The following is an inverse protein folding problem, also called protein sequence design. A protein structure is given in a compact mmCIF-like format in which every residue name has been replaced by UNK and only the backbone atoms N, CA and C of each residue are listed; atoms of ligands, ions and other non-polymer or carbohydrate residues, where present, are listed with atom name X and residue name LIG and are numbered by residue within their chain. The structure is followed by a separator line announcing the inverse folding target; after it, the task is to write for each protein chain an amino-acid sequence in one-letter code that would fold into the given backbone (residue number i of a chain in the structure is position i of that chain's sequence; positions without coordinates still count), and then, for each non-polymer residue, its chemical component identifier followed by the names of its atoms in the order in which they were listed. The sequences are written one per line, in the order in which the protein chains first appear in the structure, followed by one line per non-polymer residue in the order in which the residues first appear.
data_IF_868194972036
#
_entry.id   IF_868194972036
#
_cell.length_a   1.000
_cell.length_b   1.000
_cell.length_c   1.000
_cell.angle_alpha   90.00
_cell.angle_beta   90.00
_cell.angle_gamma   90.00
#
_symmetry.space_group_name_H-M   'P 1'
#
loop_
_entity.id
_entity.type
_entity.pdbx_description
1 polymer ?
#
# COMPACT_ATOMS: atom_id res chain seq x y z
N UNK A 1 32.30 9.30 -1.44
CA UNK A 1 33.01 10.48 -1.60
C UNK A 1 32.28 11.49 -2.63
N UNK A 2 31.40 11.41 -2.71
CA UNK A 2 30.92 12.93 -3.63
C UNK A 2 29.79 13.46 -1.92
N UNK A 3 29.43 14.75 -2.14
CA UNK A 3 28.88 15.46 -1.66
C UNK A 3 30.04 16.09 -0.31
N UNK A 4 31.20 16.87 -0.46
CA UNK A 4 31.78 17.79 0.30
C UNK A 4 32.18 18.91 -0.85
N UNK A 5 31.57 19.84 -0.63
CA UNK A 5 32.00 21.18 -2.08
C UNK A 5 30.80 22.38 -1.31
N UNK A 6 31.76 23.03 -0.91
CA UNK A 6 30.79 24.75 -1.21
C UNK A 6 30.52 25.02 -0.37
N UNK A 7 30.56 25.66 0.99
CA UNK A 7 29.57 26.64 2.00
C UNK A 7 28.49 27.85 1.28
N UNK A 8 27.47 27.23 1.48
CA UNK A 8 25.99 27.78 0.88
C UNK A 8 24.87 26.81 1.51
N UNK A 9 25.14 26.96 3.18
CA UNK A 9 24.20 26.51 3.84
C UNK A 9 22.81 26.01 3.73
N UNK A 10 22.21 27.33 3.40
CA UNK A 10 20.92 27.61 2.67
C UNK A 10 20.63 26.56 0.99
N UNK A 11 21.41 26.04 0.36
CA UNK A 11 21.62 25.15 -0.88
C UNK A 11 21.11 23.91 -0.58
N UNK A 12 22.35 23.38 0.28
CA UNK A 12 22.82 22.43 0.98
C UNK A 12 21.77 21.90 1.61
N UNK A 13 21.13 22.62 2.31
CA UNK A 13 19.63 22.06 3.18
C UNK A 13 18.64 21.68 2.87
N UNK A 14 18.09 23.08 1.87
CA UNK A 14 17.18 22.59 0.83
C UNK A 14 16.83 21.40 -0.16
N UNK A 15 18.45 21.15 0.11
CA UNK A 15 18.58 19.88 -1.49
C UNK A 15 18.19 18.57 -0.33
N UNK A 16 18.82 18.71 0.44
CA UNK A 16 18.50 17.53 1.59
C UNK A 16 17.34 17.25 1.81
N UNK A 17 16.44 18.28 1.97
CA UNK A 17 14.86 18.47 2.31
C UNK A 17 14.56 18.08 0.92
N UNK A 18 14.52 18.61 -0.38
CA UNK A 18 13.64 17.88 -1.35
C UNK A 18 14.45 16.25 -1.39
N UNK A 19 15.55 15.82 -1.04
CA UNK A 19 15.67 14.44 -1.17
C UNK A 19 14.67 13.45 -0.38
N UNK A 20 14.69 13.96 0.59
CA UNK A 20 14.03 13.25 2.00
C UNK A 20 12.69 12.99 1.44
N UNK A 21 11.82 14.41 0.73
CA UNK A 21 10.45 14.48 0.59
C UNK A 21 10.30 13.76 -0.72
N UNK A 22 10.85 14.05 -1.90
CA UNK A 22 11.39 13.15 -3.05
C UNK A 22 11.41 11.47 -2.60
N UNK A 23 12.34 10.90 -2.00
CA UNK A 23 12.32 9.83 -1.29
C UNK A 23 11.02 8.92 -0.37
N UNK A 24 10.65 9.97 0.04
CA UNK A 24 9.37 9.41 1.05
C UNK A 24 8.30 9.20 0.20
N UNK A 25 8.17 10.30 -1.01
CA UNK A 25 7.37 9.65 -2.18
C UNK A 25 7.33 8.89 -3.24
N UNK A 26 8.95 8.25 -3.43
CA UNK A 26 8.76 6.97 -4.01
C UNK A 26 8.90 5.78 -2.74
N UNK A 27 8.74 5.88 -1.72
CA UNK A 27 8.37 4.83 -0.52
C UNK A 27 6.43 4.84 -1.04
N UNK A 28 6.08 5.73 -0.87
CA UNK A 28 4.39 5.86 -0.90
C UNK A 28 4.34 5.44 -2.30
N UNK A 29 4.76 5.39 -2.88
CA UNK A 29 4.66 4.78 -4.65
C UNK A 29 4.76 3.18 -4.46
N UNK A 30 5.90 2.93 -3.93
CA UNK A 30 6.35 1.78 -3.55
C UNK A 30 5.18 1.02 -3.20
N UNK A 31 4.69 1.39 -1.83
CA UNK A 31 3.24 0.93 -1.31
C UNK A 31 2.05 0.76 -1.87
N UNK A 32 2.21 1.42 -2.51
CA UNK A 32 1.24 1.65 -4.28
C UNK A 32 1.04 0.14 -5.08
N UNK A 33 2.53 -0.08 -5.16
CA UNK A 33 3.18 -1.22 -5.94
C UNK A 33 2.67 -2.38 -5.31
N UNK A 34 2.87 -2.74 -3.93
CA UNK A 34 2.40 -3.41 -3.08
C UNK A 34 1.02 -4.11 -2.68
N UNK A 35 0.12 -2.88 -3.50
CA UNK A 35 -1.33 -3.12 -3.01
C UNK A 35 -1.72 -4.26 -4.64
N UNK A 36 -1.11 -4.70 -5.76
CA UNK A 36 -1.25 -5.43 -6.40
C UNK A 36 -1.25 -6.92 -6.13
N UNK A 37 -0.63 -6.80 -4.76
CA UNK A 37 -0.64 -8.38 -4.32
C UNK A 37 -1.87 -8.53 -3.58
N UNK A 38 -2.50 -10.31 -3.92
CA UNK A 38 -3.94 -10.39 -2.97
C UNK A 38 -4.00 -10.16 -1.72
N UNK A 39 -2.65 -10.62 -1.38
CA UNK A 39 -2.50 -10.30 0.24
C UNK A 39 -2.52 -8.83 1.02
N UNK A 40 -1.62 -8.18 0.49
CA UNK A 40 -1.31 -6.45 0.92
C UNK A 40 -2.70 -5.98 0.26
N UNK A 41 -2.64 -6.00 -0.79
CA UNK A 41 -4.07 -5.30 -1.12
C UNK A 41 -5.18 -4.90 -0.46
N UNK A 42 -5.89 -6.28 -0.34
CA UNK A 42 -6.89 -6.30 0.54
C UNK A 42 -6.76 -5.98 2.32
N UNK A 43 -5.67 -5.90 2.67
CA UNK A 43 -4.86 -4.77 3.95
C UNK A 43 -4.74 -3.27 4.12
N UNK A 44 -4.68 -3.01 2.81
CA UNK A 44 -4.56 -2.01 2.85
C UNK A 44 -6.20 -1.61 2.33
N UNK A 45 -6.44 -1.29 1.52
CA UNK A 45 -8.07 -1.22 0.81
C UNK A 45 -9.03 -1.27 2.26
N UNK A 46 -9.02 -2.35 3.15
CA UNK A 46 -9.58 -2.44 5.03
C UNK A 46 -9.28 -1.14 5.58
N UNK A 47 -7.50 -0.58 5.62
CA UNK A 47 -7.10 0.45 6.53
C UNK A 47 -7.68 1.84 5.91
N UNK A 48 -7.72 1.64 4.68
CA UNK A 48 -8.10 3.24 4.19
C UNK A 48 -9.49 3.11 4.60
N UNK A 49 -10.40 2.53 4.10
CA UNK A 49 -12.18 2.36 4.51
C UNK A 49 -12.31 2.58 6.37
N UNK A 50 -11.66 1.66 7.01
CA UNK A 50 -11.57 2.43 8.44
C UNK A 50 -11.03 3.64 8.90
N UNK A 51 -9.92 4.25 8.25
CA UNK A 51 -9.45 5.58 9.01
C UNK A 51 -10.42 6.34 8.20
N UNK A 52 -11.31 6.27 6.91
CA UNK A 52 -12.66 7.42 6.64
C UNK A 52 -13.97 6.54 7.84
N UNK A 53 -13.74 5.79 8.38
CA UNK A 53 -14.77 5.29 9.30
C UNK A 53 -14.54 6.27 10.93
N UNK A 54 -13.41 5.87 10.98
CA UNK A 54 -13.21 6.46 12.60
C UNK A 54 -12.16 7.96 12.56
N UNK A 55 -12.26 8.25 11.05
CA UNK A 55 -11.82 9.91 11.45
C UNK A 55 -12.48 10.75 12.13
N UNK A 56 -14.29 10.54 12.69
CA UNK A 56 -14.77 11.56 13.53
C UNK A 56 -14.02 11.58 14.86
N UNK A 57 -13.81 10.27 15.33
CA UNK A 57 -13.11 9.96 16.42
C UNK A 57 -11.55 10.85 16.80
N UNK A 58 -11.25 10.63 16.09
CA UNK A 58 -9.77 11.47 15.68
C UNK A 58 -9.87 12.40 15.93
N UNK A 59 -11.11 13.39 15.70
CA UNK A 59 -11.39 15.10 15.90
C UNK A 59 -11.55 15.03 17.27
N UNK A 60 -11.76 13.83 18.01
CA UNK A 60 -12.46 13.99 19.38
C UNK A 60 -11.31 13.99 20.21
N UNK A 61 -9.86 13.26 19.69
CA UNK A 61 -8.58 13.03 20.21
C UNK A 61 -8.03 14.21 20.21
N UNK A 62 -7.97 14.67 18.67
CA UNK A 62 -7.30 16.16 18.29
C UNK A 62 -7.64 17.50 19.45
N UNK A 63 -8.94 17.57 19.61
CA UNK A 63 -9.56 18.33 20.42
C UNK A 63 -8.95 18.40 22.18
N UNK A 64 -8.90 16.74 21.99
CA UNK A 64 -8.57 16.94 24.05
C UNK A 64 -7.65 16.68 24.28
N UNK A 65 -6.28 16.65 22.75
CA UNK A 65 -5.21 17.03 22.78
C UNK A 65 -4.88 18.96 22.91
N UNK A 66 -5.22 19.65 21.92
CA UNK A 66 -5.12 20.86 22.21
C UNK A 66 -5.37 21.27 23.42
N UNK A 67 -6.92 21.06 23.53
CA UNK A 67 -7.30 21.48 25.24
C UNK A 67 -5.94 21.53 26.11
N UNK A 68 -5.59 19.94 26.33
CA UNK A 68 -4.48 19.88 27.34
C UNK A 68 -3.24 20.45 26.99
N UNK A 69 -2.91 20.49 25.98
CA UNK A 69 -1.51 21.38 25.96
C UNK A 69 -2.20 22.98 25.41
N UNK A 70 -2.73 23.28 25.62
CA UNK A 70 -2.79 24.86 25.36
C UNK A 70 -2.88 25.18 27.37
N UNK A 71 -3.77 24.37 27.91
CA UNK A 71 -3.97 24.57 29.69
C UNK A 71 -2.65 24.23 30.04
N UNK A 72 -1.61 23.11 29.91
CA UNK A 72 -0.45 22.31 30.32
C UNK A 72 0.56 24.07 30.23
N UNK A 73 0.57 24.49 28.76
CA UNK A 73 1.74 25.32 28.78
C UNK A 73 1.14 26.87 29.77
N UNK A 74 0.15 27.66 29.62
CA UNK A 74 -0.64 28.10 29.85
C UNK A 74 -0.01 28.52 31.66
N UNK A 75 -0.40 26.95 32.35
CA UNK A 75 -0.05 26.56 33.74
C UNK A 75 1.61 26.53 33.78
N UNK A 76 2.28 26.47 33.19
CA UNK A 76 3.84 26.39 33.41
C UNK A 76 4.23 27.79 33.12
N UNK A 77 3.98 28.25 32.42
CA UNK A 77 4.25 29.52 31.82
C UNK A 77 3.95 30.97 31.48
N UNK A 78 2.96 31.22 32.58
CA UNK A 78 2.54 32.91 33.09
C UNK A 78 3.15 33.80 32.19
N UNK A 79 2.28 34.39 31.67
CA UNK A 79 2.77 35.57 30.85
C UNK A 79 4.03 35.67 29.45
N UNK A 80 3.77 34.23 29.29
CA UNK A 80 4.47 34.28 27.83
C UNK A 80 3.40 35.02 26.59
N UNK A 81 4.19 35.66 25.84
CA UNK A 81 4.29 36.02 24.52
C UNK A 81 4.03 35.07 23.64
N UNK A 82 2.42 35.32 22.76
CA UNK A 82 2.41 34.40 21.41
C UNK A 82 3.26 34.27 20.17
N UNK A 83 4.06 33.64 20.00
CA UNK A 83 4.50 33.10 18.86
C UNK A 83 4.41 31.79 18.01
N UNK A 84 5.13 31.69 17.17
CA UNK A 84 4.83 30.60 16.13
C UNK A 84 5.82 29.27 17.17
N UNK A 85 6.81 29.93 17.33
CA UNK A 85 7.64 28.90 17.80
C UNK A 85 6.99 28.60 19.00
N UNK A 86 6.77 28.99 19.75
CA UNK A 86 5.55 28.58 21.03
C UNK A 86 4.56 27.49 20.87
N UNK A 87 3.53 27.80 19.74
CA UNK A 87 3.04 27.50 19.62
C UNK A 87 3.63 25.46 19.02
N UNK A 88 4.45 25.62 18.45
CA UNK A 88 4.77 24.21 17.81
C UNK A 88 5.56 23.33 19.35
N UNK A 89 6.24 24.38 19.90
CA UNK A 89 6.41 23.76 21.54
C UNK A 89 4.91 22.83 22.07
N UNK A 90 4.37 24.01 21.94
CA UNK A 90 2.91 23.48 23.09
C UNK A 90 1.79 21.92 22.44
N UNK A 91 2.11 21.97 20.86
CA UNK A 91 1.21 21.20 19.86
C UNK A 91 2.31 20.01 20.10
N UNK A 92 3.42 20.22 20.06
CA UNK A 92 4.66 18.88 20.09
C UNK A 92 4.41 17.90 21.02
N UNK A 93 4.37 18.67 22.38
CA UNK A 93 4.40 18.33 23.88
C UNK A 93 2.97 17.85 24.50
N UNK A 94 1.97 17.90 23.81
CA UNK A 94 0.48 16.94 23.68
C UNK A 94 0.67 16.13 23.08
N UNK A 95 1.24 16.32 21.86
CA UNK A 95 1.23 14.93 21.26
C UNK A 95 2.31 13.77 21.06
N UNK A 96 3.12 14.01 21.92
CA UNK A 96 4.02 13.33 22.30
C UNK A 96 3.48 12.24 23.63
N UNK A 97 2.73 13.35 24.31
CA UNK A 97 2.33 12.36 25.77
C UNK A 97 1.86 11.58 25.16
N UNK A 98 1.17 11.53 23.76
CA UNK A 98 -0.45 10.31 23.67
C UNK A 98 0.51 9.02 23.42
N UNK A 99 1.37 9.13 23.20
CA UNK A 99 2.42 8.15 22.63
C UNK A 99 3.49 7.91 24.26
N UNK A 100 2.84 8.12 25.18
CA UNK A 100 3.64 7.78 26.84
C UNK A 100 5.29 8.65 27.16
N UNK A 101 5.62 9.84 26.64
CA UNK A 101 6.35 10.49 26.47
C UNK A 101 5.90 11.75 27.56
N UNK A 102 6.31 11.53 28.96
CA UNK A 102 5.43 12.34 30.10
C UNK A 102 6.66 13.45 30.28
N UNK A 103 8.03 13.38 29.63
CA UNK A 103 8.86 14.19 29.66
C UNK A 103 8.82 14.76 31.52
N UNK A 104 9.15 13.84 32.83
CA UNK A 104 9.11 14.19 34.25
C UNK A 104 10.05 15.24 34.27
N UNK A 105 11.60 15.00 34.05
CA UNK A 105 12.52 16.01 34.20
C UNK A 105 12.41 17.33 34.02
N UNK A 106 11.83 17.65 32.84
CA UNK A 106 11.60 18.90 32.47
C UNK A 106 11.12 19.86 33.82
N UNK A 107 11.42 19.77 34.96
CA UNK A 107 11.79 20.46 36.10
C UNK A 107 12.92 20.64 36.47
N UNK A 108 13.90 19.78 36.40
CA UNK A 108 14.95 19.19 36.75
C UNK A 108 16.30 19.98 36.26
N UNK A 109 15.77 21.10 34.72
CA UNK A 109 16.96 21.24 34.49
C UNK A 109 17.43 22.77 34.31
N UNK A 110 18.36 22.89 33.76
CA UNK A 110 19.09 24.83 34.40
C UNK A 110 18.15 25.50 33.72
N UNK A 111 17.47 26.10 34.78
CA UNK A 111 16.71 27.48 33.63
C UNK A 111 16.74 29.00 34.35
N UNK A 112 16.32 29.58 33.44
CA UNK A 112 16.37 31.35 34.19
C UNK A 112 14.79 31.83 34.02
N UNK A 113 14.95 32.94 35.07
CA UNK A 113 13.20 33.86 34.83
C UNK A 113 13.82 35.04 34.08
N UNK A 114 15.05 35.16 33.64
CA UNK A 114 15.40 36.61 33.00
C UNK A 114 15.04 36.36 31.60
N UNK A 115 14.06 37.06 30.78
CA UNK A 115 13.70 38.21 29.66
C UNK A 115 14.55 37.60 28.56
N UNK A 116 15.56 38.32 28.45
CA UNK A 116 16.95 38.21 27.43
C UNK A 116 17.43 37.32 27.60
N UNK A 117 17.88 36.20 28.07
CA UNK A 117 18.61 34.75 28.30
C UNK A 117 17.73 33.86 27.70
N UNK A 118 16.32 33.69 28.20
CA UNK A 118 15.50 32.72 27.21
C UNK A 118 15.17 33.22 25.77
N UNK A 119 14.90 35.11 25.81
CA UNK A 119 14.32 34.91 24.35
C UNK A 119 15.92 34.64 23.41
N UNK A 120 16.90 34.73 23.72
CA UNK A 120 18.19 34.66 23.07
C UNK A 120 18.52 32.61 23.13
N UNK A 121 17.47 31.94 23.56
CA UNK A 121 17.70 30.61 23.78
C UNK A 121 18.88 29.91 24.06
N UNK A 122 19.16 30.59 24.96
CA UNK A 122 20.87 30.43 26.10
C UNK A 122 20.56 29.52 27.48
N UNK A 123 18.95 29.60 27.41
CA UNK A 123 18.42 28.61 29.06
C UNK A 123 17.53 28.77 28.62
N UNK A 124 16.52 27.33 29.02
CA UNK A 124 15.20 27.50 29.28
C UNK A 124 14.33 28.44 30.39
N UNK A 125 13.09 29.10 29.99
CA UNK A 125 11.90 29.59 30.97
C UNK A 125 11.90 28.61 31.90
N UNK A 126 12.05 28.87 33.12
CA UNK A 126 11.95 28.14 34.26
C UNK A 126 10.19 27.63 34.89
N UNK A 127 9.74 27.12 34.89
CA UNK A 127 7.81 26.53 35.58
C UNK A 127 7.63 27.60 36.26
N UNK A 128 6.44 27.98 36.75
CA UNK A 128 6.00 28.98 37.67
C UNK A 128 5.73 27.36 38.63
N UNK A 129 6.16 28.09 39.85
CA UNK A 129 5.81 27.11 41.57
C UNK A 129 4.48 26.41 41.27
N UNK A 130 3.33 26.94 40.93
CA UNK A 130 2.44 26.78 41.10
C UNK A 130 1.82 25.29 40.11
N UNK A 131 2.32 25.98 38.66
CA UNK A 131 2.43 25.14 37.61
C UNK A 131 3.42 23.61 37.95
N UNK A 132 4.50 23.81 38.48
CA UNK A 132 5.02 22.76 38.74
C UNK A 132 4.24 21.63 40.00
N UNK A 133 3.41 22.19 40.93
CA UNK A 133 2.52 21.13 41.61
C UNK A 133 1.82 20.76 41.45
N UNK A 134 0.66 21.85 40.01
CA UNK A 134 -0.78 21.29 39.60
C UNK A 134 0.08 20.24 38.13
N UNK A 135 1.18 20.42 37.81
CA UNK A 135 1.44 19.64 36.30
C UNK A 135 1.07 17.86 36.29
N UNK A 136 1.61 17.47 37.30
CA UNK A 136 1.48 15.86 37.53
C UNK A 136 0.32 15.69 37.64
N UNK A 137 -0.70 16.23 38.54
CA UNK A 137 -2.34 15.89 38.16
C UNK A 137 -2.85 15.93 36.83
N UNK A 138 -2.94 17.08 35.83
CA UNK A 138 -2.83 17.29 34.76
C UNK A 138 -2.22 16.30 33.83
N UNK A 139 -1.35 16.09 33.94
CA UNK A 139 -0.91 15.15 33.18
C UNK A 139 -1.27 13.98 33.09
N UNK A 140 -1.24 12.83 34.44
CA UNK A 140 -2.04 12.06 35.36
C UNK A 140 -3.55 12.13 34.91
N UNK A 141 -4.23 13.07 34.73
CA UNK A 141 -6.07 13.27 34.26
C UNK A 141 -6.27 12.71 33.04
N UNK A 142 -4.94 13.75 31.87
CA UNK A 142 -4.99 13.74 30.52
C UNK A 142 -4.48 12.63 30.03
N UNK A 143 -3.37 11.80 30.90
CA UNK A 143 -3.24 10.40 30.27
C UNK A 143 -4.58 9.09 30.11
N UNK A 144 -5.39 9.40 31.55
CA UNK A 144 -5.97 8.91 31.82
C UNK A 144 -7.01 9.01 31.06
N UNK A 145 -7.85 9.80 30.46
CA UNK A 145 -8.57 10.20 29.00
C UNK A 145 -7.91 9.82 27.89
N UNK A 146 -7.29 10.28 27.59
CA UNK A 146 -6.63 10.12 26.02
C UNK A 146 -6.06 8.79 25.97
N UNK A 147 -4.86 8.50 26.85
CA UNK A 147 -4.36 7.02 26.33
C UNK A 147 -5.18 5.57 27.20
N UNK A 148 -5.75 5.70 28.04
CA UNK A 148 -6.44 5.02 28.95
C UNK A 148 -8.12 4.73 28.19
N UNK A 149 -8.44 5.87 28.08
CA UNK A 149 -10.29 5.85 27.38
C UNK A 149 -10.02 6.14 26.45
N UNK A 150 -9.95 7.00 25.22
CA UNK A 150 -9.34 7.41 24.11
C UNK A 150 -9.17 6.74 23.46
N UNK A 151 -7.66 6.02 23.54
CA UNK A 151 -7.13 5.64 22.74
C UNK A 151 -7.48 3.79 22.30
N UNK A 152 -8.09 3.12 23.50
CA UNK A 152 -8.35 1.98 23.87
C UNK A 152 -9.86 2.11 23.36
N UNK A 153 -10.80 3.09 23.30
CA UNK A 153 -11.89 3.24 22.82
C UNK A 153 -11.84 3.68 21.05
N UNK A 154 -10.55 3.75 20.47
CA UNK A 154 -10.08 4.19 19.40
C UNK A 154 -9.92 2.59 18.86
N UNK A 155 -9.08 2.27 19.67
CA UNK A 155 -8.55 0.46 19.09
C UNK A 155 -10.01 -0.82 18.79
N UNK A 156 -10.87 -0.64 20.16
CA UNK A 156 -12.12 -0.91 20.10
C UNK A 156 -13.18 -1.07 18.70
N UNK A 157 -13.28 0.55 18.46
CA UNK A 157 -14.17 1.29 17.46
C UNK A 157 -13.45 0.48 16.44
N UNK A 158 -11.80 0.76 16.05
CA UNK A 158 -11.21 0.49 14.50
C UNK A 158 -11.17 -1.52 14.45
N UNK A 159 -11.69 -2.18 15.84
CA UNK A 159 -11.75 -3.57 15.55
C UNK A 159 -13.31 -3.71 15.17
N UNK A 160 -14.03 -3.28 15.75
CA UNK A 160 -15.33 -3.41 15.29
C UNK A 160 -15.49 -3.25 13.75
N UNK A 161 -15.08 -1.75 13.35
CA UNK A 161 -14.98 -1.70 11.75
C UNK A 161 -14.18 -2.35 10.84
N UNK A 162 -12.92 -2.93 11.57
CA UNK A 162 -12.16 -3.90 10.75
C UNK A 162 -13.20 -5.19 10.44
N UNK A 163 -13.96 -6.04 11.23
CA UNK A 163 -14.85 -7.04 10.95
C UNK A 163 -15.86 -6.49 10.13
N UNK A 164 -16.48 -5.63 9.82
CA UNK A 164 -17.35 -4.93 8.93
C UNK A 164 -16.97 -4.90 7.92
N UNK A 165 -15.45 -3.95 7.71
CA UNK A 165 -15.29 -3.95 6.37
C UNK A 165 -14.34 -5.57 5.56
N UNK A 166 -13.75 -6.20 6.43
CA UNK A 166 -13.20 -7.33 6.24
C UNK A 166 -14.19 -8.12 5.67
N UNK A 167 -15.34 -7.98 5.60
CA UNK A 167 -16.53 -9.01 5.14
C UNK A 167 -16.54 -8.62 3.52
N UNK A 168 -16.52 -7.26 3.14
CA UNK A 168 -16.99 -6.51 2.17
C UNK A 168 -15.71 -6.19 1.03
N UNK A 169 -14.29 -6.40 2.13
CA UNK A 169 -13.05 -6.11 1.52
C UNK A 169 -12.67 -6.37 0.33
N UNK A 170 -12.83 -7.78 -0.17
CA UNK A 170 -12.79 -8.58 -1.53
C UNK A 170 -13.58 -7.78 -2.27
N UNK A 171 -14.88 -7.31 -2.68
CA UNK A 171 -15.59 -6.19 -3.29
C UNK A 171 -15.05 -5.16 -3.27
N UNK A 172 -14.37 -4.52 -2.55
CA UNK A 172 -13.81 -3.55 -2.85
C UNK A 172 -12.12 -3.37 -3.55
N UNK A 173 -11.41 -4.61 -3.06
CA UNK A 173 -10.10 -5.06 -3.43
C UNK A 173 -9.89 -5.16 -4.93
N UNK A 174 -11.15 -5.75 -5.61
CA UNK A 174 -11.63 -5.57 -7.05
C UNK A 174 -11.92 -4.73 -7.52
N UNK A 175 -13.10 -3.65 -6.97
CA UNK A 175 -13.43 -2.39 -7.27
C UNK A 175 -11.88 -1.87 -7.67
N UNK A 176 -11.19 -1.58 -6.92
CA UNK A 176 -9.70 -1.08 -7.04
C UNK A 176 -8.86 -1.46 -8.30
N UNK A 177 -9.07 -2.96 -8.26
CA UNK A 177 -8.32 -3.75 -9.24
C UNK A 177 -8.57 -3.23 -10.88
N UNK A 178 -10.06 -3.15 -11.06
CA UNK A 178 -10.59 -2.86 -12.04
C UNK A 178 -10.36 -1.34 -12.52
N UNK A 179 -10.77 -0.57 -11.71
CA UNK A 179 -10.13 0.73 -11.90
C UNK A 179 -8.84 1.04 -12.62
N UNK A 180 -7.62 0.50 -11.63
CA UNK A 180 -6.66 0.44 -11.99
C UNK A 180 -6.21 -0.15 -13.64
N UNK A 181 -6.65 -1.65 -13.65
CA UNK A 181 -5.96 -2.23 -15.04
C UNK A 181 -6.83 -1.59 -16.24
N UNK A 182 -8.27 -0.65 -15.62
CA UNK A 182 -8.55 0.40 -16.81
C UNK A 182 -7.10 1.62 -17.04
N UNK A 183 -7.18 2.18 -15.88
CA UNK A 183 -5.92 3.06 -16.20
C UNK A 183 -4.48 2.63 -16.23
N UNK A 184 -4.09 1.59 -16.87
CA UNK A 184 -3.05 0.47 -17.15
C UNK A 184 -3.21 0.22 -18.79
N UNK A 185 -4.31 0.32 -19.00
CA UNK A 185 -4.62 -0.31 -20.23
C UNK A 185 -4.12 0.59 -21.04
N UNK A 186 -4.48 2.38 -21.25
CA UNK A 186 -4.06 2.98 -22.24
C UNK A 186 -2.00 3.22 -21.72
N UNK A 187 -1.36 2.93 -20.94
CA UNK A 187 -0.02 3.32 -20.52
C UNK A 187 0.59 2.38 -21.58
N UNK A 188 1.80 3.24 -21.73
CA UNK A 188 3.04 2.55 -22.77
C UNK A 188 3.59 1.30 -21.70
N UNK A 189 3.68 0.08 -22.78
CA UNK A 189 3.83 -1.45 -22.25
C UNK A 189 5.79 -1.33 -21.62
N UNK A 190 6.18 -0.02 -21.93
CA UNK A 190 7.90 0.19 -21.13
C UNK A 190 7.43 0.77 -20.03
N UNK A 191 8.73 0.40 -19.16
CA UNK A 191 8.50 0.85 -17.83
C UNK A 191 9.30 2.04 -17.76
N UNK A 192 9.13 2.99 -17.32
CA UNK A 192 8.96 4.88 -17.63
C UNK A 192 10.81 5.44 -18.20
N UNK A 193 11.31 4.11 -16.94
CA UNK A 193 12.91 4.13 -17.50
C UNK A 193 13.78 3.97 -19.08
N UNK A 194 13.21 3.03 -19.92
CA UNK A 194 13.13 2.95 -20.59
C UNK A 194 12.84 2.93 -22.02
N UNK A 195 11.58 3.69 -21.26
CA UNK A 195 11.02 4.12 -22.39
C UNK A 195 11.61 5.55 -23.15
N UNK A 196 12.71 6.47 -22.59
CA UNK A 196 13.61 7.27 -23.07
C UNK A 196 14.68 7.00 -24.36
N UNK A 197 14.68 5.50 -24.07
CA UNK A 197 15.28 4.12 -24.97
C UNK A 197 14.78 3.79 -25.94
N UNK A 198 13.34 4.16 -25.96
CA UNK A 198 12.23 3.75 -27.12
C UNK A 198 12.03 4.79 -28.32
N UNK A 199 12.52 5.43 -27.71
CA UNK A 199 12.17 7.35 -28.66
C UNK A 199 12.88 7.36 -30.13
N UNK A 200 14.57 7.38 -29.54
CA UNK A 200 14.93 7.23 -31.30
C UNK A 200 14.47 6.21 -32.23
N UNK A 201 14.33 4.97 -31.54
CA UNK A 201 13.68 3.66 -31.84
C UNK A 201 12.95 3.89 -32.66
N UNK A 202 11.59 4.44 -32.25
CA UNK A 202 10.62 5.04 -33.01
C UNK A 202 10.53 6.16 -34.30
N UNK A 203 11.40 7.32 -33.89
CA UNK A 203 11.92 8.32 -34.95
C UNK A 203 12.35 7.64 -35.74
N UNK A 204 13.49 6.60 -36.07
CA UNK A 204 14.25 6.13 -36.87
C UNK A 204 13.21 4.40 -37.63
N UNK A 205 12.40 4.62 -37.37
CA UNK A 205 11.11 3.43 -37.68
C UNK A 205 10.32 4.17 -38.50
N UNK A 206 9.84 5.48 -38.02
CA UNK A 206 8.89 6.34 -38.95
C UNK A 206 10.09 6.98 -40.12
N UNK A 207 11.26 7.24 -39.86
CA UNK A 207 12.19 7.16 -40.89
C UNK A 207 11.95 6.84 -42.07
N UNK A 208 12.12 5.65 -41.71
CA UNK A 208 12.17 4.03 -42.67
C UNK A 208 11.15 3.90 -42.90
N UNK A 209 9.79 4.15 -42.75
CA UNK A 209 9.04 4.12 -43.34
C UNK A 209 8.36 5.27 -44.15
N UNK A 210 9.10 6.15 -43.96
CA UNK A 210 9.06 7.65 -45.07
C UNK A 210 9.88 7.30 -45.82
N UNK A 211 11.00 6.88 -45.75
CA UNK A 211 11.60 6.43 -46.65
C UNK A 211 11.28 5.47 -47.88
N UNK A 212 10.48 4.15 -47.29
CA UNK A 212 9.75 3.40 -47.33
C UNK A 212 8.88 3.39 -48.90
N UNK A 213 7.64 4.76 -48.16
CA UNK A 213 6.98 5.20 -48.89
C UNK A 213 7.31 6.10 -49.91
N UNK A 214 8.21 7.28 -49.99
CA UNK A 214 9.02 8.17 -50.69
C UNK A 214 9.25 6.57 -51.83
N UNK A 215 9.74 5.42 -51.62
CA UNK A 215 10.93 4.67 -52.86
C UNK A 215 9.77 3.93 -53.80
N UNK A 216 8.80 3.83 -52.83
CA UNK A 216 7.25 3.28 -53.08
C UNK A 216 6.75 4.21 -54.49
N UNK A 217 6.64 5.80 -54.29
CA UNK A 217 5.82 6.28 -54.88
C UNK A 217 6.99 6.94 -56.42
N UNK A 218 8.18 6.85 -55.68
CA UNK A 218 8.97 7.09 -57.14
C UNK A 218 8.79 5.29 -58.08
N UNK A 219 8.92 4.30 -57.75
CA UNK A 219 9.11 3.03 -58.61
C UNK A 219 7.49 2.97 -59.12
N UNK A 220 6.40 3.31 -58.73
CA UNK A 220 5.03 3.91 -59.43
C UNK A 220 5.15 4.53 -60.79
N UNK A 221 5.92 5.41 -61.45
CA UNK A 221 5.98 5.81 -62.41
C UNK A 221 6.38 5.22 -63.83
N UNK A 222 6.33 3.94 -64.00
CA UNK A 222 6.71 3.34 -65.19
C UNK A 222 5.43 2.96 -65.47
N UNK A 223 5.01 3.54 -66.60
CA UNK A 223 3.60 2.78 -67.33
C UNK A 223 3.54 1.04 -67.77
N UNK A 224 2.91 0.32 -67.11
CA UNK A 224 2.05 -1.23 -67.57
C UNK A 224 3.06 -2.09 -67.58
N UNK A 225 1.91 -3.26 -66.15
CA UNK A 225 1.69 -4.12 -66.36
C UNK A 225 0.37 -4.23 -64.76
N UNK A 226 -0.84 -4.68 -65.32
CA UNK A 226 -1.65 -5.43 -65.14
C UNK A 226 -1.09 -6.07 -63.66
N UNK A 227 -1.11 -6.54 -62.58
CA UNK A 227 -1.67 -7.43 -61.56
C UNK A 227 -2.25 -7.80 -60.20
N UNK A 228 -3.08 -8.34 -60.02
CA UNK A 228 -4.28 -8.49 -59.27
C UNK A 228 -4.32 -7.81 -57.40
N UNK A 229 -5.37 -7.54 -57.27
CA UNK A 229 -5.40 -6.83 -55.86
C UNK A 229 -5.37 -7.97 -54.50
N UNK A 230 -3.89 -8.33 -54.42
CA UNK A 230 -4.08 -9.10 -53.09
C UNK A 230 -3.88 -8.02 -51.44
N UNK A 231 -4.79 -8.27 -50.70
CA UNK A 231 -5.22 -7.00 -50.06
C UNK A 231 -4.16 -8.03 -49.00
N UNK A 232 -3.29 -6.97 -48.22
CA UNK A 232 -1.68 -7.41 -47.24
C UNK A 232 -2.24 -8.18 -46.50
N UNK A 233 -2.10 -9.41 -45.79
CA UNK A 233 -2.20 -10.31 -44.68
C UNK A 233 -1.49 -9.25 -43.31
N UNK A 234 -2.34 -9.25 -42.26
CA UNK A 234 -2.20 -8.87 -41.29
C UNK A 234 -0.87 -8.95 -40.46
N UNK A 235 -0.40 -10.41 -40.86
CA UNK A 235 0.54 -11.01 -40.19
C UNK A 235 2.29 -10.33 -40.51
N UNK A 236 2.14 -9.67 -41.39
CA UNK A 236 3.61 -9.01 -42.06
C UNK A 236 3.77 -7.40 -41.71
N UNK A 237 2.82 -7.32 -40.54
CA UNK A 237 2.91 -5.91 -40.47
C UNK A 237 4.22 -5.96 -39.05
N UNK A 238 5.00 -5.09 -38.72
CA UNK A 238 6.11 -5.15 -37.42
C UNK A 238 4.88 -5.14 -36.09
N UNK A 239 5.44 -5.24 -35.16
CA UNK A 239 4.72 -5.19 -33.83
C UNK A 239 4.12 -4.34 -33.40
N UNK A 240 4.88 -3.09 -33.36
CA UNK A 240 4.08 -2.03 -33.13
C UNK A 240 2.88 -1.29 -33.89
N UNK A 241 2.87 -2.34 -35.01
CA UNK A 241 1.67 -1.78 -36.05
C UNK A 241 0.51 -2.70 -35.46
N UNK A 242 1.34 -4.21 -35.56
CA UNK A 242 -0.04 -5.24 -34.75
C UNK A 242 -0.70 -4.33 -32.95
N UNK A 243 0.43 -4.34 -32.20
CA UNK A 243 -0.27 -3.21 -31.29
C UNK A 243 -1.17 -1.87 -31.49
N UNK A 244 -0.50 -0.94 -32.29
CA UNK A 244 -2.01 0.10 -33.33
C UNK A 244 -3.11 -1.15 -33.62
N UNK A 245 -3.27 -1.83 -34.35
CA UNK A 245 -4.20 -2.33 -35.32
C UNK A 245 -4.85 -2.98 -34.14
N UNK A 246 -4.60 -3.77 -33.43
CA UNK A 246 -5.22 -4.43 -31.73
C UNK A 246 -6.13 -3.72 -31.27
N UNK A 247 -5.78 -2.29 -31.08
CA UNK A 247 -6.68 -1.23 -30.97
C UNK A 247 -7.76 -1.01 -31.67
N UNK A 248 -7.85 -0.65 -32.88
CA UNK A 248 -8.89 -1.01 -34.07
C UNK A 248 -9.31 -1.94 -34.08
N UNK A 249 -9.00 -3.47 -33.97
CA UNK A 249 -9.84 -4.31 -34.30
C UNK A 249 -10.59 -5.42 -33.46
N UNK A 250 -10.41 -4.71 -31.82
CA UNK A 250 -11.18 -5.13 -30.96
C UNK A 250 -12.24 -4.35 -30.65
N UNK A 251 -13.08 -3.87 -31.45
CA UNK A 251 -14.43 -2.75 -32.11
C UNK A 251 -15.90 -3.09 -33.03
N UNK A 252 -15.62 -4.45 -32.75
CA UNK A 252 -16.62 -5.44 -34.00
C UNK A 252 -17.45 -6.45 -32.98
N UNK A 253 -17.19 -6.23 -31.52
CA UNK A 253 -18.44 -6.95 -30.74
C UNK A 253 -19.06 -6.30 -29.96
N UNK A 254 -19.92 -5.86 -30.41
CA UNK A 254 -21.21 -5.08 -29.76
C UNK A 254 -20.86 -4.34 -28.44
N UNK A 255 -20.80 -2.91 -28.78
CA UNK A 255 -20.50 -1.94 -27.75
C UNK A 255 -21.83 -1.61 -27.23
N UNK A 256 -22.97 -1.48 -27.35
CA UNK A 256 -24.26 -0.93 -26.73
C UNK A 256 -24.49 -1.86 -26.03
N UNK A 257 -24.51 -3.11 -25.69
CA UNK A 257 -25.41 -4.02 -24.81
C UNK A 257 -24.16 -3.99 -23.01
N UNK A 258 -23.05 -3.99 -23.68
CA UNK A 258 -21.59 -4.76 -22.41
C UNK A 258 -21.64 -3.17 -21.68
N UNK A 259 -21.67 -1.36 -22.24
CA UNK A 259 -21.38 -0.90 -21.41
C UNK A 259 -22.61 -0.16 -20.38
N UNK A 260 -23.44 -0.56 -20.68
CA UNK A 260 -25.23 -0.55 -19.97
C UNK A 260 -25.37 -1.48 -18.73
N UNK A 261 -24.62 -2.82 -19.48
CA UNK A 261 -24.61 -3.78 -18.20
C UNK A 261 -23.84 -3.41 -17.39
N UNK A 262 -22.18 -2.97 -17.89
CA UNK A 262 -21.33 -2.75 -16.67
C UNK A 262 -21.57 -1.82 -16.14
N UNK A 263 -22.18 -0.60 -16.52
CA UNK A 263 -22.59 0.55 -15.55
C UNK A 263 -24.04 0.56 -14.91
N UNK A 264 -24.67 -1.03 -14.69
CA UNK A 264 -25.80 -1.58 -14.42
C UNK A 264 -24.76 -2.41 -13.49
N UNK A 265 -23.92 -3.12 -13.42
CA UNK A 265 -23.30 -3.78 -12.54
C UNK A 265 -22.68 -2.79 -11.39
N UNK A 266 -21.99 -2.18 -11.85
CA UNK A 266 -21.39 -1.12 -10.59
C UNK A 266 -22.44 0.15 -10.28
N UNK A 267 -23.45 0.29 -10.87
CA UNK A 267 -24.49 0.91 -10.15
C UNK A 267 -25.12 0.01 -9.16
N UNK A 268 -25.38 -1.44 -9.18
CA UNK A 268 -25.74 -2.48 -8.45
C UNK A 268 -25.32 -2.40 -7.03
N UNK A 269 -23.84 -2.65 -7.63
CA UNK A 269 -23.13 -2.09 -6.42
C UNK A 269 -22.38 -1.09 -5.77
N UNK A 270 -22.96 -0.22 -6.19
CA UNK A 270 -22.64 1.26 -5.66
C UNK A 270 -23.80 1.70 -4.90
N UNK A 271 -25.30 0.64 -5.11
CA UNK A 271 -26.15 1.30 -4.50
C UNK A 271 -26.30 -0.16 -3.26
N UNK A 272 -26.10 -1.06 -3.44
CA UNK A 272 -25.40 -1.54 -2.10
C UNK A 272 -24.84 -0.61 -0.88
N UNK A 273 -23.95 0.32 -1.11
CA UNK A 273 -23.73 1.46 -0.53
C UNK A 273 -24.22 2.33 0.06
N UNK A 274 -25.94 2.37 -0.58
CA UNK A 274 -26.63 3.37 -0.88
C UNK A 274 -27.94 2.94 -1.03
N UNK A 275 -28.63 1.72 0.17
CA UNK A 275 -30.12 1.60 -0.02
C UNK A 275 -30.93 2.30 0.95
N UNK A 276 -31.76 3.51 0.39
CA UNK A 276 -32.87 4.11 0.61
C UNK A 276 -34.00 2.79 0.22
N UNK A 277 -34.61 2.19 0.96
CA UNK A 277 -35.39 0.86 1.04
C UNK A 277 -36.52 1.22 -0.81
N UNK A 278 -36.77 -0.10 -1.56
CA UNK A 278 -38.31 -0.61 -2.21
C UNK A 278 -37.87 -1.81 -1.81
N UNK A 279 -39.36 -2.29 -1.06
CA UNK A 279 -38.98 -4.08 -0.04
C UNK A 279 -39.40 -4.70 -1.22
N UNK A 280 -39.47 -5.00 -2.62
CA UNK A 280 -40.17 -5.98 -3.05
C UNK A 280 -38.79 -6.73 -3.75
N UNK A 281 -38.12 -5.91 -4.58
CA UNK A 281 -37.01 -6.87 -5.54
C UNK A 281 -35.77 -7.20 -4.92
N UNK A 282 -35.67 -6.00 -3.86
CA UNK A 282 -34.19 -6.16 -2.90
C UNK A 282 -34.06 -7.11 -2.22
N UNK A 283 -35.50 -8.12 -1.76
CA UNK A 283 -35.49 -9.49 -0.94
C UNK A 283 -34.93 -10.45 -2.23
N UNK A 284 -35.63 -10.67 -3.25
CA UNK A 284 -35.31 -11.91 -3.98
C UNK A 284 -33.71 -11.54 -4.79
N UNK A 285 -33.07 -10.52 -4.63
CA UNK A 285 -31.90 -10.23 -5.15
C UNK A 285 -30.83 -11.02 -4.01
N UNK A 286 -31.41 -9.95 -2.65
CA UNK A 286 -30.29 -10.58 -1.24
C UNK A 286 -30.52 -11.94 -1.50
N UNK A 287 -31.40 -13.13 -1.51
CA UNK A 287 -31.76 -14.15 -1.34
C UNK A 287 -30.85 -15.29 -2.06
N UNK A 288 -30.56 -14.64 -3.59
CA UNK A 288 -29.49 -15.09 -4.43
C UNK A 288 -28.17 -14.94 -4.40
N UNK A 289 -27.97 -13.20 -3.63
CA UNK A 289 -26.50 -13.24 -3.52
C UNK A 289 -26.38 -14.31 -2.37
N UNK A 290 -26.73 -14.35 -0.89
CA UNK A 290 -26.85 -15.16 -0.07
C UNK A 290 -26.74 -16.74 -0.15
N UNK A 291 -27.15 -17.39 -1.97
CA UNK A 291 -27.39 -18.30 -1.98
C UNK A 291 -25.83 -18.58 -2.87
N UNK A 292 -25.33 -17.90 -3.24
CA UNK A 292 -24.21 -17.66 -3.80
C UNK A 292 -22.98 -17.59 -3.12
N UNK A 293 -22.86 -16.87 -2.15
CA UNK A 293 -21.90 -16.82 -0.68
C UNK A 293 -22.27 -18.12 -0.18
N UNK A 294 -22.81 -18.86 0.36
CA UNK A 294 -23.01 -20.18 0.80
C UNK A 294 -22.73 -21.04 0.03
N UNK A 295 -22.82 -20.78 -1.22
CA UNK A 295 -21.58 -21.86 -2.65
C UNK A 295 -20.21 -21.56 -2.28
N UNK A 296 -19.97 -19.94 -2.64
CA UNK A 296 -18.62 -19.79 -2.14
C UNK A 296 -18.18 -20.01 -0.93
N UNK A 297 -18.59 -20.58 -0.06
CA UNK A 297 -18.17 -20.86 1.48
C UNK A 297 -18.01 -22.16 1.25
N UNK A 298 -18.54 -23.19 0.35
CA UNK A 298 -18.77 -24.25 1.04
C UNK A 298 -17.89 -25.04 -0.54
N UNK A 299 -17.38 -24.09 -1.37
CA UNK A 299 -16.16 -24.48 -2.46
C UNK A 299 -15.00 -23.54 -1.68
N UNK A 300 -14.38 -23.05 -1.09
CA UNK A 300 -13.89 -22.49 0.25
C UNK A 300 -13.37 -24.14 1.05
N UNK A 301 -14.28 -24.15 2.16
CA UNK A 301 -14.17 -25.42 2.69
C UNK A 301 -13.93 -26.63 2.09
N UNK A 302 -14.57 -27.34 1.00
CA UNK A 302 -13.94 -28.17 -0.01
C UNK A 302 -12.17 -27.71 -0.63
N UNK A 303 -12.14 -26.71 -1.07
CA UNK A 303 -10.74 -26.47 -0.87
C UNK A 303 -9.78 -26.57 0.32
N UNK A 304 -10.24 -26.35 1.01
CA UNK A 304 -9.20 -26.33 2.50
C UNK A 304 -9.16 -27.59 3.08
N UNK A 305 -10.34 -28.80 2.51
CA UNK A 305 -10.05 -30.15 3.14
C UNK A 305 -9.38 -30.73 2.29
N UNK A 306 -9.36 -30.51 0.88
CA UNK A 306 -8.74 -31.06 -0.54
C UNK A 306 -6.89 -30.74 0.29
N UNK A 307 -6.81 -29.55 0.47
CA UNK A 307 -5.59 -29.02 0.42
C UNK A 307 -5.18 -29.75 2.42
N UNK A 308 -6.09 -29.82 2.94
CA UNK A 308 -5.47 -30.54 4.28
C UNK A 308 -5.38 -32.24 4.06
N UNK A 309 -6.01 -32.71 3.36
CA UNK A 309 -6.06 -34.36 2.81
C UNK A 309 -4.24 -34.30 1.64
N UNK A 310 -4.15 -33.60 0.84
CA UNK A 310 -3.25 -33.17 0.11
C UNK A 310 -1.98 -33.18 1.12
N UNK A 311 -2.14 -32.56 2.19
CA UNK A 311 -0.73 -32.27 3.17
C UNK A 311 -0.71 -33.97 4.09
N UNK A 312 -1.81 -34.13 4.41
CA UNK A 312 -1.68 -35.60 5.27
C UNK A 312 -0.67 -36.33 4.53
N UNK A 313 -1.07 -36.74 3.52
CA UNK A 313 -0.51 -37.50 2.19
C UNK A 313 0.88 -36.89 1.91
N UNK A 314 1.25 -36.26 1.81
CA UNK A 314 2.34 -35.46 1.51
C UNK A 314 3.12 -35.91 3.24
N UNK A 315 2.67 -35.55 4.42
CA UNK A 315 3.31 -36.03 5.65
C UNK A 315 3.49 -37.80 5.68
N UNK A 316 2.60 -38.48 4.96
CA UNK A 316 3.01 -39.54 4.76
C UNK A 316 3.70 -40.35 3.93
N UNK A 317 3.67 -39.82 2.79
CA UNK A 317 5.02 -39.97 1.88
C UNK A 317 6.12 -39.59 2.41
N UNK A 318 6.31 -38.50 3.33
CA UNK A 318 7.51 -38.01 3.66
C UNK A 318 7.92 -39.13 4.75
N UNK A 319 7.35 -39.31 5.78
CA UNK A 319 7.64 -40.58 6.32
C UNK A 319 7.94 -42.10 5.74
N UNK A 320 7.02 -42.52 4.88
CA UNK A 320 7.81 -43.84 3.79
C UNK A 320 9.01 -42.92 3.36
N UNK A 321 9.03 -42.24 3.06
CA UNK A 321 10.72 -41.89 2.23
C UNK A 321 11.58 -42.28 3.81
N UNK A 322 11.43 -41.42 4.78
CA UNK A 322 11.98 -41.25 5.99
C UNK A 322 12.00 -42.96 6.61
N UNK A 323 11.51 -43.63 6.64
CA UNK A 323 11.60 -45.42 7.14
C UNK A 323 12.65 -45.70 6.19
N UNK A 324 12.28 -45.75 4.61
CA UNK A 324 12.88 -46.61 3.38
C UNK A 324 13.97 -46.23 3.59
N UNK A 325 14.73 -44.77 3.51
CA UNK A 325 16.00 -43.92 4.12
C UNK A 325 16.60 -44.80 5.34
N UNK A 326 15.88 -44.94 5.90
CA UNK A 326 16.53 -45.78 7.56
C UNK A 326 16.93 -47.45 7.38
N UNK A 327 15.76 -47.89 6.49
CA UNK A 327 15.90 -49.44 6.63
C UNK A 327 17.12 -49.91 5.33
N UNK A 328 17.42 -48.49 4.41
CA UNK A 328 19.00 -48.65 3.07
C UNK A 328 19.76 -48.17 3.95
N UNK A 329 19.81 -47.39 5.01
CA UNK A 329 20.96 -47.02 6.03
C UNK A 329 20.93 -48.65 6.93
N UNK A 330 19.92 -49.06 8.21
CA UNK A 330 20.73 -50.58 8.21
C UNK A 330 20.69 -51.85 7.48
N UNK A 331 20.51 -51.57 6.19
CA UNK A 331 21.13 -52.75 5.56
C UNK A 331 22.75 -52.37 5.07
N UNK A 332 22.98 -51.12 5.04
CA UNK A 332 24.13 -50.98 5.05
C UNK A 332 24.91 -51.19 6.00
N UNK A 333 24.40 -50.79 7.27
CA UNK A 333 25.51 -51.30 8.55
C UNK A 333 25.39 -53.16 8.67
N UNK A 334 24.09 -53.75 7.97
CA UNK A 334 24.33 -55.14 8.30
C UNK A 334 25.19 -55.87 7.34
N UNK A 335 25.55 -54.86 6.13
CA UNK A 335 26.61 -55.49 5.10
C UNK A 335 28.21 -55.51 5.35
N UNK A 336 28.09 -55.17 6.84
CA UNK A 336 29.61 -54.91 7.57
C UNK A 336 29.73 -55.60 8.25
N UNK A 337 29.66 -57.04 9.16
CA UNK A 337 31.52 -57.58 9.16
C UNK A 337 32.04 -58.58 8.60
N UNK A 338 32.76 -58.83 9.29
CA UNK A 338 34.27 -59.95 9.16
C UNK A 338 35.10 -60.17 7.75
N UNK A 339 36.24 -59.28 7.68
CA UNK A 339 36.89 -59.58 7.18
C UNK A 339 38.82 -59.69 7.49
N UNK A 340 38.48 -59.66 9.05
CA UNK A 340 39.54 -59.38 9.79
C UNK A 340 39.55 -59.94 11.13
N UNK A 341 40.42 -60.84 11.24
CA UNK A 341 40.92 -61.15 12.93
C UNK A 341 40.62 -63.08 12.81
N UNK A 342 41.29 -63.61 12.27
CA UNK A 342 42.10 -64.85 12.41
C UNK A 342 42.99 -65.17 11.27
N UNK A 343 44.75 -64.82 11.76
CA UNK A 343 45.74 -65.83 11.45
C UNK A 343 46.65 -65.21 12.25
N UNK A 344 47.37 -65.25 13.18
CA UNK A 344 48.21 -65.40 14.00
C UNK A 344 48.36 -66.50 15.14
N UNK A 345 48.41 -67.93 14.45
CA UNK A 345 49.53 -68.41 15.10
C UNK A 345 49.85 -69.82 14.14
N UNK A 346 51.01 -70.17 14.32
CA UNK A 346 51.86 -70.47 13.30
C UNK A 346 52.25 -70.37 11.53
#
# INVERSE_FOLDING_TARGET
MILKTGEGSGFQITSKLFLVVTFTALCTRLLHLTCMTEFLGRKMVINRKMIKDTSAFMIIITIIMLWYSVSFYALLYPNSDFSWKQMEKILRNGYWMLFGDLNIDATDLECTHNKTIYDRGILQRCPSDLGVYVTPYLKAFYGLLAVVLLLNLLIAMYSDTYTKVQQNANLSWLQMQIDLFEEYRIKTVFPIHLQLLALPGSILAILWFCYSFLRNKYKSRQPGTSETTDTPKIDDHPMFVRVLLYDTNYDIRSPDTDEAEKKGVFRACEDEGKIDLSDSDAITTLNRLKTIEDSLQNMREKEDTRNREVMQLLKEIAKKFHSDKKDEQSLKEKKIPEEEIQNTEF
#
